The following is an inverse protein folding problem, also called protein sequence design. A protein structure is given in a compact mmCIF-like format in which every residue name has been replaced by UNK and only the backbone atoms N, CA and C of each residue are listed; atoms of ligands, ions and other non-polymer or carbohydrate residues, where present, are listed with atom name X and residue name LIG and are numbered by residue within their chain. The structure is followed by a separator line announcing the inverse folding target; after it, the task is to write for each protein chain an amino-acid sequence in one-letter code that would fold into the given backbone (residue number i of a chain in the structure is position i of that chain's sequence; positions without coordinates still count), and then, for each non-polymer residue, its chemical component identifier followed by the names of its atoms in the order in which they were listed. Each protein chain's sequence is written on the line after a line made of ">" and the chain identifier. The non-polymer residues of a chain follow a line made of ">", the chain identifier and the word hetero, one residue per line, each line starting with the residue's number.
data_IF_030457570457
#
_entry.id   IF_030457570457
#
_cell.length_a   1.000
_cell.length_b   1.000
_cell.length_c   1.000
_cell.angle_alpha   90.00
_cell.angle_beta   90.00
_cell.angle_gamma   90.00
#
_symmetry.space_group_name_H-M   'P 1'
#
loop_
_entity.id
_entity.type
_entity.pdbx_description
1 polymer ?
#
# COMPACT_ATOMS: atom_id res chain seq x y z
N UNK A 1 6.79 8.40 10.78
CA UNK A 1 8.35 7.60 9.79
C UNK A 1 7.99 7.03 8.53
N UNK A 2 8.41 7.30 7.81
CA UNK A 2 8.35 7.04 6.31
C UNK A 2 9.24 6.11 6.41
N UNK A 3 9.03 4.72 5.97
CA UNK A 3 9.69 3.77 6.15
C UNK A 3 9.62 3.22 4.57
N UNK A 4 10.24 4.14 3.95
CA UNK A 4 10.51 3.41 2.24
C UNK A 4 11.60 2.21 2.60
N UNK A 5 10.67 0.95 2.91
CA UNK A 5 11.57 0.05 2.92
C UNK A 5 10.94 -0.93 1.69
N UNK A 6 11.95 -1.00 0.60
CA UNK A 6 11.25 -2.36 -0.28
C UNK A 6 12.09 -3.67 0.61
N UNK A 7 10.95 -4.16 1.31
CA UNK A 7 11.10 -5.15 1.83
C UNK A 7 10.77 -6.46 0.71
N UNK A 8 11.71 -7.42 0.20
CA UNK A 8 11.62 -8.65 0.06
C UNK A 8 10.98 -9.90 0.96
N UNK A 9 10.03 -10.26 0.77
CA UNK A 9 8.95 -11.24 1.97
C UNK A 9 9.62 -12.48 0.76
N UNK A 10 10.30 -13.22 1.26
CA UNK A 10 10.66 -14.66 0.98
C UNK A 10 9.98 -15.77 1.91
N UNK A 11 9.31 -15.33 2.47
CA UNK A 11 8.96 -16.50 3.39
C UNK A 11 7.48 -16.27 4.18
N UNK A 12 6.59 -17.14 4.26
CA UNK A 12 4.93 -17.00 4.70
C UNK A 12 5.10 -16.05 5.94
N UNK A 13 5.69 -15.85 6.66
CA UNK A 13 5.67 -15.80 7.90
C UNK A 13 5.86 -14.09 8.11
N UNK A 14 6.57 -13.86 7.36
CA UNK A 14 7.20 -12.65 6.93
C UNK A 14 6.04 -11.25 5.92
N UNK A 15 5.45 -12.57 4.87
CA UNK A 15 4.11 -11.82 4.14
C UNK A 15 2.83 -11.76 5.16
N UNK A 16 2.90 -13.18 6.08
CA UNK A 16 1.78 -12.69 7.33
C UNK A 16 1.67 -11.66 8.20
N UNK A 17 3.22 -11.22 8.64
CA UNK A 17 3.64 -10.04 9.39
C UNK A 17 2.78 -8.93 8.47
N UNK A 18 3.28 -8.58 7.70
CA UNK A 18 3.09 -7.59 6.69
C UNK A 18 1.68 -6.73 6.43
N UNK A 19 0.81 -8.86 6.28
CA UNK A 19 -0.10 -8.32 6.03
C UNK A 19 -1.42 -7.95 7.18
N UNK A 20 -1.00 -8.20 8.33
CA UNK A 20 -1.47 -8.20 9.71
C UNK A 20 -1.20 -6.28 10.19
N UNK A 21 0.12 -5.82 9.63
CA UNK A 21 0.59 -4.46 9.85
C UNK A 21 -0.12 -3.66 8.65
N UNK A 22 -0.58 -3.83 7.71
CA UNK A 22 -1.51 -3.51 6.78
C UNK A 22 -2.87 -3.57 7.36
N UNK A 23 -3.64 -4.40 7.71
CA UNK A 23 -5.22 -4.96 8.01
C UNK A 23 -4.91 -3.74 9.35
N UNK A 24 -4.07 -4.01 10.53
CA UNK A 24 -3.94 -2.98 11.43
C UNK A 24 -4.05 -1.53 11.14
N UNK A 25 -3.30 -0.91 10.48
CA UNK A 25 -3.18 0.11 9.79
C UNK A 25 -4.30 0.78 9.20
N UNK A 26 -5.11 0.12 8.57
CA UNK A 26 -6.66 -0.20 7.74
C UNK A 26 -7.40 0.44 8.81
N UNK A 27 -7.72 -0.27 10.11
CA UNK A 27 -8.93 -0.64 11.35
C UNK A 27 -8.12 0.64 11.86
N UNK A 28 -7.55 0.90 11.92
CA UNK A 28 -6.96 2.49 13.01
C UNK A 28 -7.10 3.59 11.88
N UNK A 29 -7.05 3.67 10.86
CA UNK A 29 -7.06 5.07 9.75
C UNK A 29 -8.96 5.16 9.79
N UNK A 30 -9.60 3.78 9.77
CA UNK A 30 -11.38 3.83 9.48
C UNK A 30 -11.49 4.40 11.18
N UNK A 31 -10.68 3.71 11.85
CA UNK A 31 -11.53 3.86 13.61
C UNK A 31 -11.72 5.44 13.87
N UNK A 32 -10.27 6.42 13.47
CA UNK A 32 -9.56 6.99 14.01
C UNK A 32 -10.08 8.50 13.29
N UNK A 33 -10.13 8.16 11.89
CA UNK A 33 -10.48 9.86 10.71
C UNK A 33 -12.14 8.85 10.36
N UNK A 34 -13.39 9.18 11.02
CA UNK A 34 -14.39 8.60 10.70
C UNK A 34 -14.90 9.60 9.55
N UNK A 35 -14.53 10.72 9.61
CA UNK A 35 -14.76 11.90 9.30
C UNK A 35 -14.16 12.55 7.49
N UNK A 36 -13.86 11.85 7.19
CA UNK A 36 -13.07 11.96 6.00
C UNK A 36 -13.13 10.20 5.26
N UNK A 37 -13.37 10.44 4.16
CA UNK A 37 -13.74 9.39 2.97
C UNK A 37 -12.90 9.00 2.87
N UNK A 38 -11.83 8.93 2.47
CA UNK A 38 -10.33 8.42 1.90
C UNK A 38 -9.37 8.84 2.94
N UNK A 39 -7.79 8.61 2.33
CA UNK A 39 -6.94 9.53 3.19
C UNK A 39 -6.35 10.39 1.71
N UNK A 40 -7.02 10.51 0.51
CA UNK A 40 -6.20 11.60 -0.24
C UNK A 40 -7.39 12.73 0.17
N UNK A 41 -8.86 12.58 0.50
CA UNK A 41 -9.27 14.06 1.27
C UNK A 41 -8.61 13.71 2.64
N UNK A 42 -8.48 13.10 3.70
CA UNK A 42 -8.02 13.46 4.63
C UNK A 42 -6.27 14.15 4.41
N UNK A 43 -5.77 13.83 3.67
CA UNK A 43 -4.54 14.90 3.29
C UNK A 43 -4.61 15.89 2.56
N UNK A 44 -5.78 16.38 1.64
CA UNK A 44 -6.28 17.63 1.35
C UNK A 44 -6.56 18.33 2.31
N UNK A 45 -7.31 18.33 3.77
CA UNK A 45 -7.31 19.11 4.44
C UNK A 45 -6.63 18.81 5.83
N UNK A 46 -5.48 18.34 5.51
CA UNK A 46 -4.69 18.13 6.48
C UNK A 46 -3.26 18.22 6.35
N UNK A 47 -2.96 19.07 4.69
CA UNK A 47 -1.63 19.49 4.60
C UNK A 47 -0.23 19.72 4.86
N UNK A 48 -0.15 20.28 6.18
CA UNK A 48 0.74 19.43 7.33
C UNK A 48 1.00 18.24 7.77
N UNK A 49 -0.10 17.40 7.90
CA UNK A 49 0.27 15.63 8.43
C UNK A 49 -0.27 15.18 7.42
N UNK A 50 0.18 15.09 5.92
CA UNK A 50 0.01 14.02 5.18
C UNK A 50 0.08 13.13 5.19
N UNK A 51 -0.17 11.85 4.58
CA UNK A 51 0.26 10.38 5.14
C UNK A 51 0.78 9.73 3.50
N UNK A 52 1.03 8.81 3.70
CA UNK A 52 1.77 8.43 2.40
C UNK A 52 0.69 7.07 1.91
N UNK A 53 0.68 6.80 0.90
CA UNK A 53 0.20 5.88 -0.31
C UNK A 53 1.05 4.77 0.12
N UNK A 54 0.36 3.30 -0.05
CA UNK A 54 1.12 2.15 0.23
C UNK A 54 0.74 1.24 -0.96
N UNK A 55 2.03 0.78 -1.49
CA UNK A 55 1.60 0.17 -2.13
C UNK A 55 2.32 -1.18 -2.10
N UNK A 56 1.90 -2.17 -2.42
CA UNK A 56 1.91 -4.08 -2.15
C UNK A 56 1.83 -4.44 -3.00
N UNK A 57 3.45 -4.73 -3.61
CA UNK A 57 3.65 -5.50 -4.73
C UNK A 57 3.52 -7.14 -4.77
N UNK A 58 3.04 -8.23 -5.10
CA UNK A 58 3.51 -9.43 -4.89
C UNK A 58 3.70 -10.19 -5.96
N UNK A 59 5.12 -10.30 -6.32
CA UNK A 59 5.19 -10.87 -7.58
C UNK A 59 5.32 -12.52 -7.11
N UNK A 60 5.06 -13.66 -8.13
CA UNK A 60 5.12 -15.01 -8.17
C UNK A 60 3.63 -15.27 -7.65
N UNK A 61 2.59 -14.25 -7.41
CA UNK A 61 1.77 -14.63 -6.33
C UNK A 61 0.99 -15.83 -6.99
N UNK A 62 0.96 -17.06 -6.08
CA UNK A 62 0.39 -16.95 -4.56
C UNK A 62 1.93 -17.76 -3.68
N UNK A 63 3.00 -17.26 -4.12
CA UNK A 63 4.11 -17.97 -3.70
C UNK A 63 4.26 -16.97 -2.18
N UNK A 64 4.68 -17.92 -0.92
CA UNK A 64 4.41 -17.77 0.27
C UNK A 64 2.89 -17.46 0.61
N UNK A 65 2.46 -17.59 -0.03
CA UNK A 65 1.07 -17.19 0.55
C UNK A 65 0.36 -18.80 0.79
N UNK A 66 -0.49 -18.38 2.27
CA UNK A 66 -1.07 -19.76 2.96
C UNK A 66 -2.68 -18.74 3.01
N UNK A 67 -3.67 -20.26 3.37
CA UNK A 67 -5.00 -19.62 3.49
C UNK A 67 -5.58 -18.52 4.31
N UNK A 68 -4.55 -18.10 5.56
CA UNK A 68 -4.42 -16.82 6.33
C UNK A 68 -3.97 -15.42 5.27
N UNK A 69 -3.16 -15.97 4.82
CA UNK A 69 -2.37 -14.93 3.92
C UNK A 69 -3.69 -14.30 2.95
N UNK A 70 -4.16 -15.62 2.46
CA UNK A 70 -5.07 -14.54 1.64
C UNK A 70 -6.94 -14.53 2.15
N UNK A 71 -7.01 -14.81 3.47
CA UNK A 71 -7.96 -13.92 4.44
C UNK A 71 -7.85 -12.14 4.50
N UNK A 72 -6.44 -12.60 5.00
CA UNK A 72 -6.13 -10.96 5.54
C UNK A 72 -5.65 -10.33 4.00
N UNK A 73 -5.17 -10.64 2.87
CA UNK A 73 -5.30 -9.94 1.37
C UNK A 73 -6.53 -9.41 1.30
N UNK A 74 -7.32 -10.45 1.41
CA UNK A 74 -8.74 -10.28 1.08
C UNK A 74 -9.25 -8.74 2.00
N UNK A 75 -9.22 -9.05 3.15
CA UNK A 75 -9.57 -7.72 3.99
C UNK A 75 -8.77 -6.55 3.66
N UNK A 76 -7.63 -6.52 3.35
CA UNK A 76 -6.96 -5.13 3.21
C UNK A 76 -7.03 -5.14 1.86
N UNK A 77 -7.82 -5.75 1.16
CA UNK A 77 -7.99 -5.10 -0.60
C UNK A 77 -9.36 -4.43 -0.45
N UNK A 78 -10.23 -5.08 0.32
CA UNK A 78 -11.74 -4.40 0.25
C UNK A 78 -11.36 -3.27 0.97
N UNK A 79 -10.76 -2.86 2.02
CA UNK A 79 -11.02 -1.54 2.71
C UNK A 79 -9.41 -0.88 2.92
N UNK A 80 -8.52 -1.46 2.35
CA UNK A 80 -7.33 -0.47 2.26
C UNK A 80 -7.43 0.73 1.18
N UNK A 81 -8.03 0.30 -0.02
CA UNK A 81 -7.81 1.77 -0.81
C UNK A 81 -8.26 2.88 -0.16
N UNK A 82 -9.50 2.47 0.76
CA UNK A 82 -10.26 4.39 1.89
C UNK A 82 -8.83 5.10 2.18
N UNK A 83 -8.01 3.80 2.77
CA UNK A 83 -6.39 4.21 3.89
C UNK A 83 -5.36 4.25 2.71
N UNK A 84 -5.55 4.56 1.66
CA UNK A 84 -4.37 4.76 0.65
C UNK A 84 -3.39 3.75 0.37
N UNK A 85 -4.00 2.36 0.89
CA UNK A 85 -3.46 1.01 0.83
C UNK A 85 -3.90 0.31 -0.79
N UNK A 86 -3.14 0.36 -1.84
CA UNK A 86 -3.02 -0.48 -3.19
C UNK A 86 -2.44 -1.61 -3.01
N UNK A 87 -3.17 -2.55 -3.43
CA UNK A 87 -2.21 -4.14 -3.93
C UNK A 87 -2.32 -4.67 -5.29
N UNK A 88 -0.89 -4.86 -6.05
CA UNK A 88 -0.91 -5.22 -7.44
C UNK A 88 -0.31 -6.75 -7.31
N UNK A 89 -0.90 -7.76 -7.46
CA UNK A 89 -0.71 -9.16 -7.75
C UNK A 89 -0.22 -9.41 -9.06
N UNK A 90 1.07 -9.68 -9.46
CA UNK A 90 1.84 -10.53 -10.45
C UNK A 90 1.40 -12.18 -10.06
N UNK A 91 0.25 -12.49 -10.46
CA UNK A 91 -0.45 -14.12 -11.00
C UNK A 91 1.10 -14.96 -11.60
N UNK A 92 1.21 -15.62 -10.56
CA UNK A 92 2.06 -17.34 -11.50
C UNK A 92 1.32 -18.39 -11.52
N UNK A 93 0.70 -18.51 -12.67
CA UNK A 93 -0.14 -19.69 -12.56
C UNK A 93 0.24 -21.53 -12.44
N UNK A 94 1.60 -21.28 -12.08
CA UNK A 94 2.32 -22.16 -12.23
C UNK A 94 2.75 -22.77 -10.51
N UNK A 95 2.51 -21.58 -9.78
CA UNK A 95 2.32 -21.89 -8.26
C UNK A 95 1.51 -22.00 -7.74
N UNK A 96 1.04 -23.26 -7.36
CA UNK A 96 0.00 -23.78 -6.12
C UNK A 96 0.43 -23.27 -5.18
N UNK A 97 -0.91 -22.99 -4.70
CA UNK A 97 -0.81 -22.42 -2.94
C UNK A 97 -0.49 -23.56 -1.73
N UNK A 98 0.73 -23.21 -1.24
CA UNK A 98 0.99 -24.02 0.04
C UNK A 98 0.23 -24.35 1.09
N UNK A 99 -0.78 -25.45 0.85
CA UNK A 99 -1.58 -25.49 1.71
C UNK A 99 -2.53 -27.26 1.75
N UNK A 100 -2.66 -27.44 2.82
CA UNK A 100 -3.10 -28.81 3.15
C UNK A 100 -5.26 -28.44 3.55
N UNK A 101 -6.15 -26.95 3.19
CA UNK A 101 -7.26 -26.44 3.69
C UNK A 101 -7.42 -27.03 2.27
N UNK A 102 -8.99 -27.72 2.18
CA UNK A 102 -10.26 -27.52 1.51
C UNK A 102 -10.47 -26.19 1.12
N UNK A 103 -10.66 -26.35 -0.21
CA UNK A 103 -11.46 -24.78 -0.51
C UNK A 103 -10.71 -23.75 -0.96
N UNK A 104 -8.89 -23.85 -1.11
CA UNK A 104 -7.78 -22.83 -1.33
C UNK A 104 -8.29 -21.89 -2.30
N UNK A 105 -8.46 -22.78 -3.74
CA UNK A 105 -8.63 -22.67 -4.58
C UNK A 105 -10.00 -21.77 -5.37
N UNK A 106 -10.77 -22.10 -4.73
CA UNK A 106 -12.20 -21.27 -4.22
C UNK A 106 -11.89 -19.24 -3.61
N UNK A 107 -10.75 -19.84 -2.37
CA UNK A 107 -10.68 -18.43 -2.02
C UNK A 107 -10.02 -17.51 -2.55
N UNK A 108 -8.65 -18.58 -3.67
CA UNK A 108 -8.38 -17.50 -4.80
C UNK A 108 -8.80 -16.87 -5.81
N UNK A 109 -9.89 -17.94 -6.69
CA UNK A 109 -10.63 -17.42 -7.15
C UNK A 109 -11.72 -16.02 -6.96
N UNK A 110 -12.38 -15.84 -5.39
CA UNK A 110 -12.92 -14.85 -5.40
C UNK A 110 -11.96 -13.75 -4.49
N UNK A 111 -11.13 -13.86 -4.44
CA UNK A 111 -10.30 -13.45 -4.22
C UNK A 111 -10.00 -12.18 -5.82
N UNK A 112 -8.87 -13.14 -6.87
CA UNK A 112 -9.39 -12.82 -8.01
C UNK A 112 -10.51 -11.88 -9.51
N UNK A 113 -11.56 -12.16 -8.37
CA UNK A 113 -12.81 -11.98 -9.01
C UNK A 113 -12.42 -10.26 -8.55
N UNK A 114 -12.39 -10.10 -7.16
CA UNK A 114 -12.07 -8.58 -7.06
C UNK A 114 -11.11 -7.78 -7.69
N UNK A 115 -10.45 -8.00 -8.20
CA UNK A 115 -9.22 -7.61 -8.94
C UNK A 115 -10.05 -6.84 -10.11
N UNK A 116 -8.96 -5.55 -10.65
CA UNK A 116 -8.93 -5.33 -11.91
C UNK A 116 -7.58 -6.20 -12.95
N UNK A 117 -8.32 -6.50 -13.41
CA UNK A 117 -7.35 -8.19 -14.18
C UNK A 117 -7.00 -7.60 -15.69
N UNK A 118 -5.16 -7.80 -15.79
CA UNK A 118 -4.95 -7.63 -17.28
C UNK A 118 -4.00 -8.74 -17.17
N UNK A 119 -4.94 -9.38 -18.44
CA UNK A 119 -4.19 -10.66 -18.91
C UNK A 119 -2.97 -10.27 -20.16
N UNK A 120 -1.78 -10.81 -19.96
CA UNK A 120 -0.62 -11.47 -20.79
C UNK A 120 -0.68 -12.24 -21.62
N UNK A 121 -1.69 -11.86 -22.96
CA UNK A 121 -1.34 -12.01 -24.56
C UNK A 121 -0.54 -12.42 -25.07
N UNK A 122 -0.24 -13.04 -26.12
CA UNK A 122 0.96 -13.11 -27.31
C UNK A 122 1.42 -11.96 -27.98
N UNK A 123 0.03 -11.29 -28.40
CA UNK A 123 0.40 -9.79 -28.80
C UNK A 123 -0.08 -8.93 -27.95
N UNK A 124 0.06 -8.76 -26.96
CA UNK A 124 0.24 -7.93 -25.61
C UNK A 124 -0.91 -7.77 -24.77
N UNK A 125 -1.98 -7.22 -23.93
CA UNK A 125 -2.27 -7.12 -22.67
C UNK A 125 -4.05 -6.75 -23.13
N UNK A 126 -4.84 -7.43 -22.41
CA UNK A 126 -6.28 -7.53 -21.93
C UNK A 126 -6.67 -7.12 -21.14
N UNK A 127 -7.20 -5.96 -20.60
CA UNK A 127 -7.67 -5.50 -19.74
C UNK A 127 -9.65 -6.06 -19.72
N UNK A 128 -9.36 -7.22 -18.32
CA UNK A 128 -10.76 -7.64 -18.15
C UNK A 128 -11.49 -6.94 -17.05
N UNK A 129 -12.63 -7.13 -16.68
CA UNK A 129 -13.81 -7.63 -17.95
C UNK A 129 -14.06 -6.99 -19.40
N UNK A 130 -13.47 -5.99 -19.23
CA UNK A 130 -14.07 -5.07 -21.06
C UNK A 130 -13.46 -5.37 -21.80
N UNK A 131 -12.63 -6.32 -22.18
CA UNK A 131 -11.66 -6.67 -23.18
C UNK A 131 -11.14 -5.72 -23.77
N UNK A 132 -10.44 -4.79 -23.30
CA UNK A 132 -9.91 -3.75 -23.76
C UNK A 132 -8.12 -4.10 -23.83
N UNK A 133 -8.03 -4.10 -25.65
CA UNK A 133 -6.38 -4.32 -25.69
C UNK A 133 -6.21 -3.01 -24.76
N UNK A 134 -4.63 -3.30 -24.13
CA UNK A 134 -3.84 -1.94 -23.02
C UNK A 134 -2.23 -2.52 -23.72
N UNK A 135 -1.98 -1.18 -23.96
CA UNK A 135 -0.86 -1.54 -24.82
C UNK A 135 0.19 -0.72 -23.88
N UNK A 136 1.31 -1.35 -23.21
CA UNK A 136 1.98 -1.16 -22.22
C UNK A 136 2.85 0.26 -22.81
N UNK A 137 3.62 1.48 -21.92
CA UNK A 137 4.45 2.02 -22.14
C UNK A 137 5.70 1.44 -22.50
N UNK A 138 5.94 1.86 -22.77
CA UNK A 138 7.80 1.44 -23.27
C UNK A 138 8.76 1.24 -22.08
N UNK A 139 9.16 0.35 -21.77
CA UNK A 139 10.27 0.01 -20.56
C UNK A 139 11.05 0.95 -20.23
N UNK A 140 11.50 1.70 -19.59
CA UNK A 140 11.93 2.71 -19.06
C UNK A 140 13.59 2.58 -19.17
N UNK A 141 14.60 2.86 -19.90
CA UNK A 141 15.87 2.36 -19.26
C UNK A 141 16.27 2.01 -18.24
N UNK A 142 17.71 1.93 -17.92
CA UNK A 142 18.47 1.86 -16.57
C UNK A 142 18.59 3.33 -16.23
N UNK A 143 18.70 4.25 -17.31
CA UNK A 143 19.36 5.79 -17.15
C UNK A 143 18.26 6.17 -16.46
N UNK A 144 17.14 5.87 -17.06
CA UNK A 144 15.58 6.60 -16.32
C UNK A 144 15.36 5.72 -15.26
N UNK A 145 15.55 5.09 -14.68
CA UNK A 145 15.24 4.16 -13.79
C UNK A 145 16.22 4.51 -12.57
N UNK A 146 17.26 4.05 -13.05
CA UNK A 146 18.15 5.60 -12.11
C UNK A 146 18.22 6.41 -11.24
N UNK A 147 17.49 7.69 -12.53
CA UNK A 147 17.26 9.22 -12.67
C UNK A 147 15.79 9.14 -11.30
N UNK A 148 15.05 8.38 -11.70
CA UNK A 148 13.77 8.08 -10.98
C UNK A 148 14.01 7.62 -9.28
N UNK A 149 14.58 6.35 -9.29
CA UNK A 149 15.47 5.84 -7.81
C UNK A 149 16.10 7.30 -7.29
N UNK A 150 16.44 8.00 -7.68
CA UNK A 150 17.50 9.15 -6.97
C UNK A 150 16.65 10.21 -6.75
N UNK A 151 15.57 10.97 -7.69
CA UNK A 151 14.70 11.91 -7.19
C UNK A 151 14.15 11.14 -5.95
N UNK A 152 13.21 10.27 -6.16
CA UNK A 152 12.48 9.16 -5.68
C UNK A 152 13.30 9.56 -4.02
N UNK A 153 14.38 8.63 -4.01
CA UNK A 153 14.81 8.57 -2.62
C UNK A 153 15.23 10.35 -2.25
N UNK A 154 15.56 11.56 -2.80
CA UNK A 154 15.43 13.10 -2.45
C UNK A 154 14.20 13.37 -1.93
N UNK A 155 13.20 13.20 -2.65
CA UNK A 155 11.71 13.29 -2.24
C UNK A 155 11.64 12.80 -0.42
N UNK A 156 11.82 11.44 -0.46
CA UNK A 156 11.03 10.53 0.95
C UNK A 156 12.54 11.13 1.86
N UNK A 157 13.88 11.67 1.76
CA UNK A 157 14.82 12.46 2.68
C UNK A 157 14.13 13.90 2.72
N UNK A 158 13.35 14.72 2.08
CA UNK A 158 12.30 15.53 2.45
C UNK A 158 12.03 15.61 3.19
N UNK A 159 10.64 14.47 2.79
CA UNK A 159 9.41 14.34 3.48
C UNK A 159 9.72 13.77 5.33
N UNK A 160 10.79 13.05 5.39
CA UNK A 160 11.60 12.71 6.28
C UNK A 160 11.98 13.72 7.41
N UNK A 161 12.17 14.69 6.87
CA UNK A 161 13.23 15.91 7.45
C UNK A 161 11.87 17.04 7.80
N UNK A 162 10.88 16.93 7.92
CA UNK A 162 9.96 17.47 8.94
C UNK A 162 10.43 17.89 10.00
N UNK A 163 11.30 18.35 10.78
CA UNK A 163 11.19 18.91 11.96
C UNK A 163 10.22 20.35 12.02
N UNK A 164 9.43 19.37 13.27
CA UNK A 164 8.43 20.47 14.18
C UNK A 164 9.46 21.51 14.27
N UNK A 165 9.41 22.60 13.91
CA UNK A 165 10.30 24.33 14.79
C UNK A 165 9.34 23.84 15.99
N UNK A 166 10.25 24.07 16.77
CA UNK A 166 10.11 24.13 18.44
C UNK A 166 8.78 25.79 18.47
N UNK A 167 9.05 26.64 18.11
CA UNK A 167 8.06 27.58 17.36
C UNK A 167 6.56 27.82 17.25
N UNK A 168 6.80 26.31 16.02
CA UNK A 168 4.78 25.75 15.57
C UNK A 168 4.15 25.43 16.94
N UNK A 169 4.86 25.13 17.64
CA UNK A 169 4.50 24.37 19.18
C UNK A 169 4.15 25.43 20.13
N UNK A 170 4.28 26.32 20.43
CA UNK A 170 4.20 27.90 21.19
C UNK A 170 3.31 28.29 21.44
N UNK A 171 2.14 28.10 22.11
CA UNK A 171 1.15 29.29 22.04
C UNK A 171 1.42 30.17 21.71
N UNK A 172 0.20 30.77 21.12
CA UNK A 172 1.06 32.15 20.17
C UNK A 172 0.56 33.57 20.94
N UNK A 173 0.45 33.64 22.21
CA UNK A 173 0.89 34.58 23.42
C UNK A 173 2.05 34.16 24.86
N UNK A 174 2.83 35.01 25.30
CA UNK A 174 3.66 34.48 25.93
C UNK A 174 2.78 34.39 27.55
N UNK A 175 3.16 33.06 28.42
CA UNK A 175 2.49 33.36 29.29
C UNK A 175 2.43 34.51 30.35
N UNK A 176 1.06 34.92 30.67
CA UNK A 176 1.26 35.99 31.89
C UNK A 176 1.65 34.95 33.04
N UNK A 177 2.29 34.92 33.63
CA UNK A 177 2.68 34.07 35.03
C UNK A 177 1.80 35.54 35.77
N UNK A 178 0.90 34.71 36.24
CA UNK A 178 0.20 35.14 37.97
C UNK A 178 0.90 35.20 38.92
N UNK A 179 0.96 36.45 39.14
CA UNK A 179 2.14 36.35 40.32
C UNK A 179 0.89 36.64 41.52
N UNK A 180 0.84 35.64 42.36
CA UNK A 180 -0.29 34.97 43.47
C UNK A 180 0.78 36.18 44.38
N UNK A 181 0.32 36.99 45.12
CA UNK A 181 0.41 37.89 45.77
C UNK A 181 0.12 37.07 47.06
#
# INVERSE_FOLDING_TARGET
>A
SYKSAVTQMSRTEELLSCLKELEGQTLDFIRDRPDYDDLLDYNAHNPRRTEAITLLMLYDFPLNADARCLELLSSVMQKGNRCGIYVVLCRNTAVEVASSYDHIDEKLAELEKNCVQIECKENGFALLPYHLSVRLIEKPDAGQLEKFAVEYHKAVEKLSVQSIHFEEILPPEPFQGSTAK
#
